data_IF_962131274509
#
_entry.id   IF_962131274509
#
_cell.length_a   1.000
_cell.length_b   1.000
_cell.length_c   1.000
_cell.angle_alpha   90.00
_cell.angle_beta   90.00
_cell.angle_gamma   90.00
#
_symmetry.space_group_name_H-M   'P 1'
#
loop_
_entity.id
_entity.type
_entity.pdbx_description
1 polymer ?
#
# COMPACT_ATOMS: atom_id res chain seq x y z
N UNK A 1 15.08 4.78 -13.63
CA UNK A 1 13.54 4.32 -12.96
C UNK A 1 13.16 3.15 -12.76
N UNK A 2 13.19 2.23 -11.70
CA UNK A 2 13.38 0.77 -12.22
C UNK A 2 11.10 0.90 -12.23
N UNK A 3 10.44 0.66 -13.29
CA UNK A 3 8.88 0.48 -13.69
C UNK A 3 9.36 -0.98 -13.86
N UNK A 4 8.61 -1.50 -12.77
CA UNK A 4 8.01 -3.29 -13.40
C UNK A 4 8.02 -3.47 -14.34
N UNK A 5 8.19 -3.97 -15.57
CA UNK A 5 7.86 -4.97 -16.80
C UNK A 5 6.05 -4.83 -16.72
N UNK A 6 5.57 -4.05 -17.32
CA UNK A 6 3.92 -4.24 -17.43
C UNK A 6 3.80 -6.31 -17.83
N UNK A 7 3.29 -6.58 -16.64
CA UNK A 7 2.31 -7.96 -16.27
C UNK A 7 2.03 -8.64 -18.03
N UNK A 8 2.99 -9.63 -18.24
CA UNK A 8 2.59 -10.51 -19.41
C UNK A 8 3.55 -10.10 -20.79
N UNK A 9 4.66 -9.25 -20.67
CA UNK A 9 5.24 -9.90 -22.50
C UNK A 9 6.66 -10.13 -22.25
N UNK A 10 6.75 -11.57 -22.60
CA UNK A 10 8.16 -12.40 -22.70
C UNK A 10 8.92 -11.47 -23.88
N UNK A 11 10.33 -10.62 -22.71
CA UNK A 11 11.27 -9.94 -23.73
C UNK A 11 12.15 -11.55 -23.57
N UNK A 12 12.30 -11.29 -25.19
CA UNK A 12 13.61 -12.24 -26.17
C UNK A 12 14.60 -10.66 -26.63
N UNK A 13 15.79 -10.84 -25.99
CA UNK A 13 16.57 -9.97 -26.57
C UNK A 13 16.95 -10.26 -28.03
N UNK A 14 16.46 -9.55 -28.94
CA UNK A 14 17.54 -9.49 -30.30
C UNK A 14 18.59 -9.32 -30.69
N UNK A 15 19.42 -10.37 -31.10
CA UNK A 15 20.80 -10.81 -31.11
C UNK A 15 20.94 -10.16 -32.34
N UNK A 16 20.86 -9.33 -33.05
CA UNK A 16 21.14 -8.73 -34.41
C UNK A 16 22.55 -8.26 -34.66
N UNK A 17 23.70 -9.09 -35.12
CA UNK A 17 24.94 -8.93 -35.81
C UNK A 17 25.02 -7.59 -35.98
N UNK A 18 26.69 -7.97 -36.07
CA UNK A 18 27.86 -6.97 -36.48
C UNK A 18 28.94 -8.01 -36.72
N UNK A 19 29.06 -7.81 -38.16
CA UNK A 19 30.57 -8.50 -38.49
C UNK A 19 31.59 -7.93 -38.29
N UNK A 20 32.72 -8.74 -37.79
CA UNK A 20 34.08 -8.34 -37.97
C UNK A 20 35.05 -9.53 -37.59
N UNK A 21 35.96 -10.34 -38.43
CA UNK A 21 36.56 -11.13 -38.68
C UNK A 21 37.91 -10.66 -37.24
N UNK A 22 38.36 -12.01 -36.47
CA UNK A 22 39.62 -11.97 -36.12
C UNK A 22 39.66 -13.08 -35.35
N UNK A 23 41.05 -14.17 -35.03
CA UNK A 23 40.56 -15.06 -34.12
C UNK A 23 41.34 -15.46 -32.75
N UNK A 24 40.87 -16.46 -31.97
CA UNK A 24 41.31 -16.75 -30.99
C UNK A 24 41.39 -16.18 -29.14
N UNK A 25 41.28 -16.49 -28.20
CA UNK A 25 41.30 -16.63 -27.04
C UNK A 25 40.32 -17.27 -26.14
N UNK A 26 40.53 -18.96 -25.81
CA UNK A 26 39.95 -19.36 -25.29
C UNK A 26 40.11 -18.80 -23.81
N UNK A 27 39.03 -18.08 -23.61
CA UNK A 27 38.38 -17.78 -21.79
C UNK A 27 37.68 -18.58 -21.63
N UNK A 28 38.40 -19.70 -20.70
CA UNK A 28 36.98 -20.49 -19.97
C UNK A 28 36.47 -19.70 -19.02
N UNK A 29 34.99 -19.29 -19.66
CA UNK A 29 33.96 -18.65 -18.60
C UNK A 29 33.71 -20.14 -17.62
N UNK A 30 34.34 -19.72 -16.47
CA UNK A 30 33.82 -20.65 -15.13
C UNK A 30 32.73 -19.69 -14.89
N UNK A 31 31.49 -20.13 -15.74
CA UNK A 31 30.03 -19.97 -15.52
C UNK A 31 29.71 -20.14 -13.77
N UNK A 32 30.14 -19.10 -13.23
CA UNK A 32 29.55 -19.10 -11.45
C UNK A 32 27.60 -19.57 -11.86
N UNK A 33 27.44 -20.60 -11.88
CA UNK A 33 26.02 -20.95 -11.73
C UNK A 33 25.12 -20.04 -10.70
N UNK A 34 24.61 -19.16 -10.71
CA UNK A 34 23.82 -18.18 -9.96
C UNK A 34 23.22 -19.31 -10.22
N UNK A 35 21.95 -19.64 -9.14
CA UNK A 35 21.24 -20.55 -8.80
C UNK A 35 20.60 -19.63 -9.35
N UNK A 36 19.83 -19.40 -10.26
CA UNK A 36 18.50 -18.34 -10.68
C UNK A 36 17.32 -18.81 -10.30
N UNK A 37 17.12 -18.77 -8.65
CA UNK A 37 15.94 -19.21 -7.81
C UNK A 37 14.90 -17.99 -8.75
N UNK A 38 13.99 -18.33 -9.65
CA UNK A 38 12.90 -17.57 -10.66
C UNK A 38 12.36 -16.91 -9.27
N UNK A 39 12.18 -15.54 -9.53
CA UNK A 39 12.03 -14.42 -8.83
C UNK A 39 10.90 -14.41 -8.64
N UNK A 40 10.03 -14.81 -7.49
CA UNK A 40 9.07 -14.55 -7.40
C UNK A 40 8.32 -13.01 -7.58
N UNK A 41 7.37 -12.52 -8.32
CA UNK A 41 7.03 -11.23 -8.46
C UNK A 41 6.24 -11.06 -7.34
N UNK A 42 6.82 -9.79 -6.76
CA UNK A 42 6.64 -9.65 -5.23
C UNK A 42 5.02 -9.38 -5.37
N UNK A 43 4.52 -9.58 -3.83
CA UNK A 43 2.83 -9.04 -3.60
C UNK A 43 2.54 -7.73 -3.96
N UNK A 44 1.53 -6.75 -4.55
CA UNK A 44 1.46 -5.92 -4.79
C UNK A 44 0.23 -5.56 -3.62
N UNK A 45 1.04 -4.77 -2.44
CA UNK A 45 -0.02 -4.48 -1.55
C UNK A 45 -0.57 -3.09 -1.98
N UNK A 46 -1.99 -2.63 -2.28
CA UNK A 46 -2.13 -1.37 -1.81
C UNK A 46 -2.49 -0.58 -0.32
N UNK A 47 -1.99 0.13 -0.41
CA UNK A 47 -2.25 1.33 1.05
C UNK A 47 -3.26 2.50 0.59
N UNK A 48 -4.21 2.49 1.49
CA UNK A 48 -5.03 3.17 1.67
C UNK A 48 -5.18 4.23 2.96
N UNK A 49 -4.30 4.85 2.99
CA UNK A 49 -3.97 6.02 4.20
C UNK A 49 -3.51 7.47 4.41
N UNK A 50 -3.85 8.18 4.91
CA UNK A 50 -3.18 9.44 5.02
C UNK A 50 -1.62 9.40 5.07
N UNK A 51 -0.82 10.74 4.08
CA UNK A 51 0.26 11.28 3.85
C UNK A 51 0.56 12.14 5.40
N UNK A 52 1.54 11.69 6.11
CA UNK A 52 2.69 12.22 6.97
C UNK A 52 3.62 12.45 6.56
N UNK A 53 4.11 14.01 6.26
CA UNK A 53 5.21 14.32 5.49
C UNK A 53 6.92 13.95 6.20
N UNK A 54 6.50 13.34 7.68
CA UNK A 54 7.62 13.33 8.03
C UNK A 54 8.03 11.44 8.19
N UNK A 55 7.17 10.61 7.42
CA UNK A 55 6.98 9.48 6.98
C UNK A 55 7.49 8.49 8.17
N UNK A 56 6.89 9.21 9.15
CA UNK A 56 7.08 8.07 10.61
C UNK A 56 5.70 7.30 10.78
N UNK A 57 4.70 7.70 10.11
CA UNK A 57 3.16 7.04 9.65
C UNK A 57 2.62 6.93 8.43
N UNK A 58 1.46 6.81 8.33
CA UNK A 58 0.92 6.98 6.98
C UNK A 58 1.21 5.77 5.69
N UNK A 59 0.59 6.34 4.98
CA UNK A 59 1.40 5.62 3.53
C UNK A 59 2.96 5.23 3.71
N UNK A 60 3.53 6.24 3.91
CA UNK A 60 5.14 6.37 3.50
C UNK A 60 5.74 5.18 4.90
N UNK A 61 5.05 4.94 5.61
CA UNK A 61 5.53 4.12 6.73
C UNK A 61 4.80 2.54 6.10
N UNK A 62 3.63 2.72 5.77
CA UNK A 62 3.12 1.61 5.39
C UNK A 62 4.19 0.82 3.83
N UNK A 63 4.40 2.09 3.19
CA UNK A 63 5.41 1.30 2.06
C UNK A 63 6.85 0.50 2.04
N UNK A 64 7.37 1.72 3.12
CA UNK A 64 8.84 0.64 3.71
C UNK A 64 8.07 0.10 4.55
N UNK A 65 7.55 -0.83 5.31
CA UNK A 65 6.48 -1.96 5.89
C UNK A 65 7.02 -2.92 4.95
N UNK A 66 5.63 -2.24 3.98
CA UNK A 66 5.57 -3.81 2.68
C UNK A 66 6.71 -4.32 1.97
N UNK A 67 7.66 -2.72 1.65
CA UNK A 67 9.39 -2.96 0.89
C UNK A 67 9.80 -4.28 1.86
N UNK A 68 10.30 -3.99 2.96
CA UNK A 68 10.99 -4.57 3.99
C UNK A 68 10.54 -5.88 4.29
N UNK A 69 9.21 -6.28 3.90
CA UNK A 69 8.63 -7.51 4.16
C UNK A 69 8.83 -8.13 1.98
N UNK A 70 9.11 -7.51 1.89
CA UNK A 70 9.65 -8.25 0.37
C UNK A 70 8.22 -8.15 -0.83
N UNK A 71 6.99 -6.82 -0.44
CA UNK A 71 5.99 -6.96 -1.03
C UNK A 71 6.34 -5.86 -2.05
N UNK A 72 5.68 -5.15 -3.15
CA UNK A 72 5.73 -4.25 -3.70
C UNK A 72 4.37 -3.32 -3.18
N UNK A 73 4.44 -2.08 -3.22
CA UNK A 73 3.22 -1.34 -1.97
C UNK A 73 3.17 0.04 -3.20
N UNK A 74 1.60 0.04 -3.26
CA UNK A 74 0.92 0.78 -4.20
C UNK A 74 0.32 1.86 -3.06
N UNK A 75 0.07 3.46 -3.24
CA UNK A 75 -0.74 4.19 -2.23
C UNK A 75 -1.63 4.66 -2.97
N UNK A 76 -2.88 5.00 -1.74
CA UNK A 76 -3.83 6.04 -2.12
C UNK A 76 -3.54 6.88 -1.34
N UNK A 77 -3.63 7.98 -1.12
CA UNK A 77 -3.63 9.05 -0.12
C UNK A 77 -5.06 10.19 0.09
N UNK A 78 -5.78 9.73 1.48
CA UNK A 78 -7.23 10.11 1.63
C UNK A 78 -6.86 11.80 2.59
N UNK A 79 -5.96 11.91 2.71
CA UNK A 79 -5.98 13.42 3.44
C UNK A 79 -4.49 13.72 3.39
N UNK A 80 -4.04 14.69 3.22
CA UNK A 80 -2.28 15.29 3.88
C UNK A 80 -2.54 15.76 4.76
N UNK A 81 -1.45 15.44 6.05
CA UNK A 81 -1.38 16.12 7.31
C UNK A 81 -0.03 17.02 7.22
N UNK A 82 -0.56 18.34 8.02
CA UNK A 82 1.01 18.97 8.48
C UNK A 82 0.66 18.68 9.51
N UNK A 83 2.11 17.66 9.67
CA UNK A 83 2.31 17.11 11.25
C UNK A 83 3.81 16.81 10.86
N UNK A 84 4.68 16.66 12.07
CA UNK A 84 5.73 16.61 12.12
C UNK A 84 6.02 15.34 13.81
N UNK A 85 7.24 14.94 14.16
CA UNK A 85 7.27 13.62 15.09
C UNK A 85 6.74 14.56 16.37
N UNK A 86 6.46 15.82 16.43
CA UNK A 86 6.14 16.27 17.95
C UNK A 86 4.08 16.32 17.18
N UNK A 87 3.89 15.82 16.33
CA UNK A 87 2.20 15.68 16.07
C UNK A 87 1.78 16.46 15.03
N UNK A 88 0.58 16.30 15.00
CA UNK A 88 -0.29 16.88 13.78
C UNK A 88 -1.18 17.92 14.12
N UNK A 89 -0.70 18.99 13.58
CA UNK A 89 -1.48 20.94 13.06
C UNK A 89 -2.42 20.79 12.70
N UNK A 90 -2.48 20.43 11.50
CA UNK A 90 -3.75 20.91 10.44
C UNK A 90 -3.75 19.58 9.50
N UNK A 91 -4.75 18.60 8.53
CA UNK A 91 -4.71 18.45 7.47
C UNK A 91 -6.16 18.77 6.61
N UNK A 92 -5.28 18.13 5.17
CA UNK A 92 -6.34 18.92 4.25
C UNK A 92 -6.82 16.99 3.47
N UNK A 93 -8.06 16.94 3.67
CA UNK A 93 -8.71 16.13 2.73
C UNK A 93 -8.50 15.88 1.88
N UNK A 94 -8.26 14.72 0.81
CA UNK A 94 -8.50 14.40 -0.88
C UNK A 94 -9.58 14.18 -1.29
N UNK A 95 -10.08 15.34 -2.35
CA UNK A 95 -11.28 15.23 -2.72
C UNK A 95 -11.75 13.25 -2.76
N UNK A 96 -13.00 13.05 -2.29
CA UNK A 96 -13.49 11.34 -2.47
C UNK A 96 -13.21 11.05 -4.34
N UNK A 97 -13.91 11.23 -4.81
CA UNK A 97 -13.56 10.98 -6.43
C UNK A 97 -12.36 11.07 -6.73
N UNK A 98 -11.62 11.95 -6.45
CA UNK A 98 -10.17 11.53 -6.65
C UNK A 98 -9.16 10.19 -5.99
N UNK A 99 -9.75 10.01 -4.55
CA UNK A 99 -9.53 8.78 -4.21
C UNK A 99 -9.69 7.56 -4.61
N UNK A 100 -11.19 7.54 -5.02
CA UNK A 100 -11.91 6.80 -5.74
C UNK A 100 -11.30 6.50 -7.34
N UNK A 101 -11.15 7.43 -8.25
CA UNK A 101 -10.13 6.98 -9.04
C UNK A 101 -8.73 6.39 -9.14
N UNK A 102 -7.80 6.60 -7.87
CA UNK A 102 -6.49 6.20 -8.28
C UNK A 102 -6.70 4.79 -7.86
N UNK A 103 -8.00 4.46 -6.53
CA UNK A 103 -8.04 3.39 -6.57
C UNK A 103 -8.28 2.08 -7.38
N UNK A 104 -9.32 2.66 -8.03
CA UNK A 104 -9.99 2.12 -9.37
C UNK A 104 -8.76 2.00 -10.21
N UNK A 105 -8.00 2.94 -10.94
CA UNK A 105 -6.71 2.94 -11.77
C UNK A 105 -5.54 2.40 -11.56
N UNK A 106 -5.25 1.70 -10.22
CA UNK A 106 -4.76 1.02 -9.58
C UNK A 106 -4.97 -0.55 -9.67
N UNK A 107 -6.08 -0.49 -9.26
CA UNK A 107 -6.97 -1.81 -9.17
C UNK A 107 -6.40 -2.48 -10.80
N UNK A 108 -7.19 -1.48 -12.03
CA UNK A 108 -6.83 -2.08 -13.13
C UNK A 108 -5.72 -2.43 -14.14
N UNK A 109 -4.51 -1.61 -13.07
CA UNK A 109 -3.42 -2.00 -13.67
C UNK A 109 -2.48 -3.09 -12.82
N UNK A 110 -2.75 -3.47 -12.21
CA UNK A 110 -2.22 -4.54 -10.46
C UNK A 110 -3.11 -5.43 -10.14
N UNK A 111 -3.01 -6.86 -10.51
CA UNK A 111 -3.77 -8.00 -9.16
C UNK A 111 -2.78 -7.75 -7.72
N UNK A 112 -3.83 -6.99 -6.82
CA UNK A 112 -3.67 -6.55 -6.15
C UNK A 112 -3.50 -8.00 -5.06
N UNK A 113 -2.94 -8.17 -4.19
CA UNK A 113 -3.13 -9.68 -2.70
C UNK A 113 -3.16 -9.17 -2.03
N UNK A 114 -3.00 -8.07 -1.63
CA UNK A 114 -3.49 -7.22 0.15
C UNK A 114 -4.24 -6.13 -0.05
N UNK A 115 -5.03 -5.56 0.82
CA UNK A 115 -5.30 -3.82 1.26
C UNK A 115 -4.97 -3.96 1.89
N UNK A 116 -4.22 -2.68 2.76
CA UNK A 116 -4.11 -1.94 4.11
C UNK A 116 -4.87 -0.68 4.13
N UNK A 117 -5.65 -0.72 4.96
CA UNK A 117 -6.25 0.57 5.12
C UNK A 117 -5.83 1.46 6.61
N UNK A 118 -5.77 2.72 6.82
CA UNK A 118 -5.24 3.32 7.71
C UNK A 118 -6.24 4.18 7.55
N UNK A 119 -5.80 5.77 8.27
CA UNK A 119 -6.64 6.86 8.53
C UNK A 119 -6.99 7.54 7.37
N UNK A 120 -8.79 7.60 7.70
CA UNK A 120 -9.83 7.73 6.14
C UNK A 120 -10.40 9.04 6.07
N UNK A 121 -10.25 10.44 7.56
CA UNK A 121 -10.61 11.00 7.64
C UNK A 121 -11.99 11.60 7.97
N UNK A 122 -12.88 10.74 7.16
CA UNK A 122 -14.20 10.56 6.99
C UNK A 122 -15.45 9.61 6.76
N UNK A 123 -16.01 9.58 7.67
CA UNK A 123 -17.07 7.98 6.73
C UNK A 123 -17.56 8.14 5.90
N UNK A 124 -17.53 9.69 4.85
CA UNK A 124 -17.86 9.34 3.56
C UNK A 124 -16.74 8.71 2.50
N UNK A 125 -15.52 9.28 3.28
CA UNK A 125 -14.56 8.70 2.79
C UNK A 125 -14.32 6.66 3.28
N UNK A 126 -14.62 6.31 3.85
CA UNK A 126 -14.95 5.04 4.59
C UNK A 126 -16.03 4.22 3.19
N UNK A 127 -16.81 4.87 3.25
CA UNK A 127 -18.33 4.46 2.50
C UNK A 127 -17.45 4.53 0.87
N UNK A 128 -16.90 5.16 0.37
CA UNK A 128 -16.03 5.45 -1.14
C UNK A 128 -15.41 4.62 -0.94
N UNK A 129 -14.29 4.08 0.09
CA UNK A 129 -13.52 2.61 -0.43
C UNK A 129 -14.25 1.75 -0.13
N UNK A 130 -14.91 1.17 0.94
CA UNK A 130 -16.08 0.33 0.94
C UNK A 130 -16.89 -0.37 -0.14
N UNK A 131 -17.74 0.83 -1.06
CA UNK A 131 -17.80 0.59 -2.59
C UNK A 131 -16.59 0.09 -3.51
N UNK A 132 -15.69 0.88 -3.43
CA UNK A 132 -14.50 0.55 -4.38
C UNK A 132 -14.13 -0.63 -3.76
N UNK A 133 -14.08 -1.25 -3.07
CA UNK A 133 -13.60 -2.99 -2.73
C UNK A 133 -14.24 -3.91 -2.66
N UNK A 134 -16.03 -3.94 -3.27
CA UNK A 134 -16.68 -4.50 -2.65
C UNK A 134 -16.64 -5.44 -3.16
N UNK A 135 -16.07 -6.16 -4.45
CA UNK A 135 -15.81 -7.59 -5.21
C UNK A 135 -14.08 -7.97 -4.66
N UNK A 136 -13.31 -7.29 -4.52
CA UNK A 136 -12.47 -7.84 -3.81
C UNK A 136 -12.07 -8.81 -2.76
N UNK A 137 -11.86 -10.00 -3.18
CA UNK A 137 -11.67 -11.18 -2.15
C UNK A 137 -10.45 -11.18 -1.82
N UNK A 138 -9.50 -10.75 -1.77
CA UNK A 138 -8.63 -10.64 -0.96
C UNK A 138 -8.18 -9.88 0.48
N UNK A 139 -6.91 -10.41 1.20
CA UNK A 139 -6.67 -10.10 2.62
C UNK A 139 -7.27 -8.19 2.72
N UNK A 140 -7.74 -7.97 3.97
CA UNK A 140 -8.24 -6.77 3.87
C UNK A 140 -7.81 -6.63 5.62
N UNK A 141 -6.36 -5.74 5.59
CA UNK A 141 -5.94 -5.30 7.20
C UNK A 141 -6.31 -4.10 7.31
N UNK A 142 -7.31 -3.60 8.34
CA UNK A 142 -7.56 -2.44 9.04
C UNK A 142 -7.16 -1.99 10.41
N UNK A 143 -6.33 -1.19 10.46
CA UNK A 143 -5.84 -0.17 10.79
C UNK A 143 -6.72 0.68 11.53
N UNK A 144 -7.37 1.30 12.62
CA UNK A 144 -8.81 1.88 13.33
C UNK A 144 -7.64 3.11 13.67
N UNK A 145 -7.63 4.07 12.85
CA UNK A 145 -6.68 4.93 13.04
C UNK A 145 -8.14 6.16 13.59
N UNK A 146 -8.60 6.47 14.71
CA UNK A 146 -9.33 7.61 15.08
C UNK A 146 -8.33 8.63 15.72
N UNK A 147 -7.61 8.84 16.40
CA UNK A 147 -6.90 9.49 16.57
C UNK A 147 -5.47 9.15 16.31
N UNK A 148 -4.11 10.55 15.95
CA UNK A 148 -3.07 10.95 16.47
C UNK A 148 -2.45 10.31 17.27
N UNK A 149 -1.09 10.32 16.91
CA UNK A 149 -0.42 9.93 18.55
C UNK A 149 -0.01 10.66 19.36
N UNK A 150 -0.26 11.83 18.80
CA UNK A 150 -0.26 13.32 19.70
C UNK A 150 -1.90 13.71 20.43
N UNK A 151 -2.84 13.09 19.85
CA UNK A 151 -4.40 12.91 20.42
C UNK A 151 -4.96 13.82 19.74
N UNK A 152 -4.93 14.47 18.09
CA UNK A 152 -5.56 14.48 17.61
C UNK A 152 -6.67 13.84 16.97
N UNK A 153 -8.22 14.44 16.86
CA UNK A 153 -9.50 13.74 16.04
C UNK A 153 -9.18 13.45 14.68
N UNK A 154 -8.46 12.27 14.01
CA UNK A 154 -8.13 12.10 12.88
C UNK A 154 -9.89 11.65 12.48
N UNK A 155 -11.16 11.17 12.55
CA UNK A 155 -12.13 10.33 12.09
C UNK A 155 -13.10 10.23 13.86
N UNK A 156 -14.35 10.62 13.45
CA UNK A 156 -15.68 10.12 13.74
C UNK A 156 -15.79 8.60 12.95
N UNK A 157 -16.28 7.97 14.46
CA UNK A 157 -17.04 6.60 14.05
C UNK A 157 -18.37 6.93 13.45
N UNK A 158 -18.80 5.73 12.11
CA UNK A 158 -19.82 6.16 11.57
C UNK A 158 -20.43 4.84 10.93
N UNK A 159 -21.28 4.55 10.21
CA UNK A 159 -21.49 3.35 9.60
C UNK A 159 -21.07 2.64 8.81
N UNK A 160 -20.22 4.05 7.85
CA UNK A 160 -19.31 2.90 6.82
C UNK A 160 -18.29 2.70 7.46
N UNK A 161 -17.79 3.33 8.03
CA UNK A 161 -16.45 2.64 8.97
C UNK A 161 -16.77 1.45 9.82
N UNK A 162 -17.96 1.05 10.05
CA UNK A 162 -18.52 0.10 11.41
C UNK A 162 -18.23 -1.15 9.88
N UNK A 163 -18.83 -1.21 8.77
CA UNK A 163 -18.46 -1.91 7.82
C UNK A 163 -17.58 -1.83 7.24
N UNK A 164 -16.77 -1.19 6.95
CA UNK A 164 -15.91 -1.72 6.76
C UNK A 164 -14.67 -2.58 7.89
N UNK A 165 -15.06 -2.33 9.30
CA UNK A 165 -14.13 -3.37 10.05
C UNK A 165 -14.89 -4.73 9.82
N UNK A 166 -16.00 -4.75 10.01
CA UNK A 166 -16.66 -6.16 9.01
C UNK A 166 -16.22 -6.95 8.24
N UNK A 167 -15.43 -5.84 6.94
CA UNK A 167 -14.74 -6.76 6.02
C UNK A 167 -13.25 -7.27 6.44
N UNK A 168 -12.89 -6.46 7.22
CA UNK A 168 -11.52 -6.79 7.64
C UNK A 168 -11.55 -8.25 8.06
N UNK A 169 -9.89 -8.78 7.33
CA UNK A 169 -9.37 -10.19 7.54
C UNK A 169 -8.49 -9.79 8.92
N UNK A 170 -8.22 -8.67 9.00
CA UNK A 170 -7.10 -8.10 10.44
C UNK A 170 -7.94 -6.57 10.62
N UNK A 171 -8.19 -6.58 12.59
CA UNK A 171 -8.57 -5.19 12.60
C UNK A 171 -7.11 -5.09 13.52
N UNK A 172 -6.01 -4.03 13.78
CA UNK A 172 -4.58 -3.91 14.39
C UNK A 172 -4.90 -2.58 15.54
N UNK A 173 -6.37 -2.82 16.18
CA UNK A 173 -6.59 -1.74 17.21
C UNK A 173 -4.90 -1.35 18.03
N UNK A 174 -4.89 -0.08 18.60
CA UNK A 174 -4.18 -0.13 20.01
C UNK A 174 -4.92 -0.32 20.71
N UNK A 175 -4.85 -0.19 22.32
CA UNK A 175 -5.48 -0.46 23.43
C UNK A 175 -6.75 0.89 23.59
N UNK A 176 -6.33 2.07 23.08
CA UNK A 176 -7.45 3.44 22.95
C UNK A 176 -8.73 3.15 22.04
N UNK A 177 -7.83 2.85 20.65
CA UNK A 177 -8.61 2.07 19.67
C UNK A 177 -9.58 1.10 20.21
N UNK A 178 -9.10 -0.15 21.01
CA UNK A 178 -9.90 -1.14 21.31
C UNK A 178 -10.60 -1.10 22.50
N UNK A 179 -10.38 -0.16 23.05
CA UNK A 179 -11.88 0.65 24.06
C UNK A 179 -12.49 1.05 23.57
N UNK A 180 -12.30 2.41 22.61
CA UNK A 180 -13.40 2.69 21.66
C UNK A 180 -14.34 1.87 20.96
N UNK A 181 -14.16 0.96 19.97
CA UNK A 181 -13.96 0.39 19.50
C UNK A 181 -15.24 -1.10 20.05
N UNK A 182 -14.53 -1.50 21.22
CA UNK A 182 -15.64 -2.67 22.20
C UNK A 182 -16.45 -1.49 23.11
N UNK A 183 -16.55 -0.12 23.46
CA UNK A 183 -17.23 0.82 23.95
C UNK A 183 -17.52 1.23 25.64
N UNK A 184 -16.25 -0.09 26.04
CA UNK A 184 -15.75 0.18 27.32
C UNK A 184 -14.39 0.19 27.87
N UNK A 185 -14.13 0.46 28.95
CA UNK A 185 -12.32 -0.17 29.13
C UNK A 185 -12.04 -1.23 29.11
N UNK A 186 -10.52 -1.48 28.64
CA UNK A 186 -9.96 -2.77 28.61
C UNK A 186 -8.96 -3.11 29.50
N UNK A 187 -9.11 -4.43 30.24
CA UNK A 187 -8.04 -4.67 31.33
C UNK A 187 -6.96 -4.77 31.33
#
# INVERSE_FOLDING_TARGET
MAVLPPSGKNFIPDNQQSNGHHPSLAHKQTAFLWHYTPMHTPPVILTIAGFDPSAGAGVLADLKTIHACGGYACAVITAQTVQNTCGVKDLWLEPIEGVIAQIRTLRQDFSLAAVKIGMLGTDAMAQAILECLNDFQGPVVIDPVLKSSSGQTLMEKGRAFNALLQRATLITPNLLEGEKLLGHPLP
#
